data_IF_108332975140
#
_entry.id   IF_108332975140
#
_cell.length_a   1.000
_cell.length_b   1.000
_cell.length_c   1.000
_cell.angle_alpha   90.00
_cell.angle_beta   90.00
_cell.angle_gamma   90.00
#
_symmetry.space_group_name_H-M   'P 1'
#
loop_
_entity.id
_entity.type
_entity.pdbx_description
1 polymer ?
#
# COMPACT_ATOMS: atom_id res chain seq x y z
N UNK A 1 77.96 68.48 37.37
CA UNK A 1 77.62 67.80 36.39
C UNK A 1 78.13 66.66 36.64
N UNK A 2 77.15 65.88 35.36
CA UNK A 2 76.92 64.26 35.78
C UNK A 2 76.29 63.94 37.57
N UNK A 3 74.44 63.79 36.95
CA UNK A 3 73.86 63.04 38.33
C UNK A 3 74.16 61.51 37.76
N UNK A 4 74.85 60.51 37.84
CA UNK A 4 74.89 59.14 37.91
C UNK A 4 74.23 58.30 38.59
N UNK A 5 73.60 57.51 37.74
CA UNK A 5 72.07 56.99 37.83
C UNK A 5 72.54 55.73 39.16
N UNK A 6 72.00 56.04 40.44
CA UNK A 6 71.89 54.48 41.41
C UNK A 6 70.55 53.95 41.30
N UNK A 7 70.87 52.93 39.95
CA UNK A 7 69.88 52.10 40.08
C UNK A 7 70.40 51.33 41.22
N UNK A 8 69.71 50.66 42.83
CA UNK A 8 69.98 49.87 43.08
C UNK A 8 69.61 48.40 42.92
N UNK A 9 70.70 47.64 42.96
CA UNK A 9 70.87 46.43 42.52
C UNK A 9 69.83 46.05 43.45
N UNK A 10 68.92 45.22 43.17
CA UNK A 10 68.14 44.51 44.47
C UNK A 10 68.76 43.19 45.08
N UNK A 11 69.36 43.06 46.05
CA UNK A 11 69.48 41.90 46.59
C UNK A 11 69.27 40.23 46.05
N UNK A 12 70.25 39.43 45.94
CA UNK A 12 70.13 38.30 45.43
C UNK A 12 68.89 37.16 46.05
N UNK A 13 68.92 37.90 47.56
CA UNK A 13 67.86 37.16 48.37
C UNK A 13 66.23 37.74 47.92
N UNK A 14 66.77 38.52 47.66
CA UNK A 14 65.30 39.87 47.88
C UNK A 14 64.93 39.39 46.08
N UNK A 15 65.70 39.15 45.48
CA UNK A 15 65.04 38.96 44.05
C UNK A 15 64.71 37.63 43.85
N UNK A 16 64.91 36.65 44.79
CA UNK A 16 64.48 34.78 44.69
C UNK A 16 63.09 35.12 45.74
N UNK A 17 62.94 35.64 46.69
CA UNK A 17 61.61 36.48 47.19
C UNK A 17 60.44 36.15 46.64
N UNK A 18 60.37 37.35 45.77
CA UNK A 18 59.69 38.11 44.56
C UNK A 18 59.28 37.04 43.52
N UNK A 19 60.36 36.47 42.77
CA UNK A 19 60.64 35.08 41.97
C UNK A 19 59.53 34.08 42.35
N UNK A 20 60.19 33.26 44.19
CA UNK A 20 59.09 32.55 44.51
C UNK A 20 57.80 32.77 44.83
N UNK A 21 57.08 34.27 45.54
CA UNK A 21 55.65 34.87 45.58
C UNK A 21 55.17 34.54 44.44
N UNK A 22 56.06 35.04 43.20
CA UNK A 22 55.24 34.87 41.65
C UNK A 22 54.75 33.83 40.72
N UNK A 23 55.93 32.87 42.15
CA UNK A 23 55.67 31.35 41.24
C UNK A 23 54.69 30.78 41.83
N UNK A 24 54.08 30.94 43.39
CA UNK A 24 53.27 30.60 44.45
C UNK A 24 52.15 31.15 43.65
N UNK A 25 51.63 32.02 43.08
CA UNK A 25 50.70 33.14 42.38
C UNK A 25 50.48 32.56 41.05
N UNK A 26 51.54 32.26 40.58
CA UNK A 26 50.86 31.39 39.28
C UNK A 26 50.45 30.15 39.40
N UNK A 27 51.13 29.24 40.31
CA UNK A 27 50.55 27.67 40.96
C UNK A 27 49.23 27.91 41.78
N UNK A 28 48.88 28.91 42.34
CA UNK A 28 47.40 29.28 42.65
C UNK A 28 46.77 29.74 41.60
N UNK A 29 47.19 30.56 41.15
CA UNK A 29 46.12 30.78 39.87
C UNK A 29 45.70 29.35 38.90
N UNK A 30 46.79 28.78 38.26
CA UNK A 30 46.60 27.95 37.67
C UNK A 30 45.53 26.45 38.41
N UNK A 31 46.00 26.74 39.95
CA UNK A 31 44.66 25.36 40.21
C UNK A 31 43.66 26.19 40.37
N UNK A 32 43.51 27.34 40.49
CA UNK A 32 42.03 28.29 40.20
C UNK A 32 41.31 27.87 39.01
N UNK A 33 42.01 28.10 38.04
CA UNK A 33 41.84 27.91 36.46
C UNK A 33 41.39 26.74 36.08
N UNK A 34 42.26 25.40 36.58
CA UNK A 34 42.12 24.21 36.97
C UNK A 34 40.51 23.40 37.43
N UNK A 35 40.38 24.03 38.42
CA UNK A 35 38.99 23.70 38.90
C UNK A 35 37.84 24.41 38.11
N UNK A 36 38.35 25.75 37.76
CA UNK A 36 36.80 26.25 37.57
C UNK A 36 36.63 25.41 35.40
N UNK A 37 38.16 25.29 34.80
CA UNK A 37 37.90 24.00 33.76
C UNK A 37 37.12 23.04 33.76
N UNK A 38 37.55 22.39 35.48
CA UNK A 38 36.98 20.90 35.29
C UNK A 38 35.34 21.32 35.71
N UNK A 39 35.12 22.79 36.27
CA UNK A 39 33.57 22.31 36.48
C UNK A 39 32.67 22.96 34.92
N UNK A 40 33.07 23.76 34.27
CA UNK A 40 32.76 23.69 32.59
C UNK A 40 32.90 22.58 32.38
N UNK A 41 33.75 21.66 32.02
CA UNK A 41 33.59 20.40 31.62
C UNK A 41 32.55 19.74 32.04
N UNK A 42 32.65 19.47 33.85
CA UNK A 42 31.40 18.85 34.30
C UNK A 42 29.84 19.47 33.77
N UNK A 43 30.17 21.01 33.58
CA UNK A 43 28.21 21.43 33.51
C UNK A 43 28.13 21.20 31.60
N UNK A 44 28.83 21.00 30.90
CA UNK A 44 29.36 20.78 29.51
C UNK A 44 28.40 19.06 29.20
N UNK A 45 28.98 18.38 30.39
CA UNK A 45 28.80 16.74 30.51
C UNK A 45 27.24 17.27 30.68
N UNK A 46 26.86 17.87 31.84
CA UNK A 46 25.48 17.43 32.24
C UNK A 46 24.34 17.99 31.15
N UNK A 47 24.89 19.42 30.59
CA UNK A 47 24.22 19.84 29.44
C UNK A 47 23.86 19.04 28.37
N UNK A 48 25.00 18.25 28.36
CA UNK A 48 25.04 17.12 27.05
C UNK A 48 23.66 16.01 27.01
N UNK A 49 23.83 15.73 28.65
CA UNK A 49 23.40 14.29 29.16
C UNK A 49 21.51 15.24 29.08
N UNK A 50 21.39 16.25 29.45
CA UNK A 50 20.05 16.58 29.51
C UNK A 50 19.62 16.88 28.27
N UNK A 51 20.21 17.43 27.16
CA UNK A 51 20.37 17.45 26.17
C UNK A 51 19.33 15.97 25.35
N UNK A 52 20.66 15.33 25.38
CA UNK A 52 20.02 13.88 24.55
C UNK A 52 18.95 12.92 25.68
N UNK A 53 18.95 13.35 26.85
CA UNK A 53 17.40 12.85 27.65
C UNK A 53 16.25 13.47 27.27
N UNK A 54 16.25 14.75 26.96
CA UNK A 54 15.03 15.76 26.54
C UNK A 54 14.75 15.27 24.71
N UNK A 55 15.81 15.10 24.50
CA UNK A 55 15.91 14.78 22.90
C UNK A 55 15.01 12.92 22.41
N UNK A 56 15.62 12.29 23.80
CA UNK A 56 14.94 11.13 23.71
C UNK A 56 13.36 10.94 23.95
N UNK A 57 12.93 11.70 24.81
CA UNK A 57 12.02 12.30 25.37
C UNK A 57 10.88 12.59 24.03
N UNK A 58 11.41 13.48 23.54
CA UNK A 58 10.66 14.51 22.31
C UNK A 58 10.47 13.30 21.59
N UNK A 59 11.67 12.46 20.56
CA UNK A 59 11.52 11.33 20.09
C UNK A 59 10.14 10.16 20.69
N UNK A 60 10.20 10.08 21.62
CA UNK A 60 9.14 8.83 22.34
C UNK A 60 8.07 9.72 22.20
N UNK A 61 7.82 10.63 22.65
CA UNK A 61 6.28 11.76 22.44
C UNK A 61 5.44 11.57 21.05
N UNK A 62 6.70 11.42 19.83
CA UNK A 62 6.34 11.34 18.48
C UNK A 62 5.67 10.02 17.88
N UNK A 63 6.03 9.40 18.34
CA UNK A 63 6.56 7.55 18.00
C UNK A 63 4.41 7.35 18.24
N UNK A 64 4.46 6.76 17.48
CA UNK A 64 3.22 6.27 17.24
C UNK A 64 3.22 4.81 17.37
N UNK A 65 2.08 4.44 18.57
CA UNK A 65 2.10 2.87 18.54
C UNK A 65 1.23 2.14 17.68
N UNK A 66 1.31 0.99 17.13
CA UNK A 66 0.76 0.67 16.15
C UNK A 66 -0.56 -0.06 17.11
N UNK A 67 -1.69 0.17 16.83
CA UNK A 67 -2.91 -0.35 17.47
C UNK A 67 -3.91 -0.64 16.64
N UNK A 68 -4.44 -1.73 17.15
CA UNK A 68 -5.32 -2.86 16.21
C UNK A 68 -6.97 -2.24 16.64
N UNK A 69 -7.17 -1.66 17.40
CA UNK A 69 -8.33 -1.79 18.27
C UNK A 69 -9.09 -0.46 18.15
N UNK A 70 -9.45 0.04 16.46
CA UNK A 70 -10.34 0.97 16.21
C UNK A 70 -11.33 1.19 16.55
N UNK A 71 -12.21 -0.01 16.36
CA UNK A 71 -13.66 -0.04 17.25
C UNK A 71 -13.40 0.30 18.50
N UNK A 72 -12.23 0.43 19.73
CA UNK A 72 -12.55 0.89 20.96
C UNK A 72 -12.98 2.53 20.97
N UNK A 73 -12.71 3.34 20.15
CA UNK A 73 -13.28 4.69 19.86
C UNK A 73 -14.31 4.64 19.73
N UNK A 74 -14.78 3.70 18.76
CA UNK A 74 -15.86 4.08 18.47
C UNK A 74 -17.50 3.54 19.41
N UNK A 75 -18.76 4.52 19.22
CA UNK A 75 -20.25 3.87 20.27
C UNK A 75 -20.42 2.58 19.55
N UNK A 76 -21.27 1.64 19.83
CA UNK A 76 -22.06 0.37 19.53
C UNK A 76 -22.44 0.54 18.31
N UNK A 77 -22.92 2.02 17.72
CA UNK A 77 -23.96 2.46 16.68
C UNK A 77 -23.18 3.47 15.75
N UNK A 78 -21.62 3.04 15.89
CA UNK A 78 -20.55 3.76 14.49
C UNK A 78 -20.19 4.88 14.66
N UNK A 79 -20.57 5.75 16.15
CA UNK A 79 -20.42 7.36 16.14
C UNK A 79 -19.12 7.36 16.86
N UNK A 80 -18.57 8.27 16.52
CA UNK A 80 -17.29 8.41 17.25
C UNK A 80 -17.26 8.56 18.76
N UNK A 81 -17.18 8.35 19.81
CA UNK A 81 -16.91 8.60 21.34
C UNK A 81 -17.14 9.79 21.54
N UNK A 82 -18.18 10.57 22.73
CA UNK A 82 -17.74 11.76 22.95
C UNK A 82 -17.77 13.04 21.97
N UNK A 83 -17.90 12.41 21.04
CA UNK A 83 -17.56 13.86 19.71
C UNK A 83 -18.73 13.82 19.53
N UNK A 84 -18.87 15.42 19.18
CA UNK A 84 -20.21 15.67 19.04
C UNK A 84 -19.56 16.67 17.11
N UNK A 85 -19.85 15.96 16.22
CA UNK A 85 -19.14 16.22 14.79
C UNK A 85 -18.90 17.90 14.27
N UNK A 86 -19.94 18.60 14.69
CA UNK A 86 -20.11 19.94 14.51
C UNK A 86 -18.79 20.85 15.19
N UNK A 87 -18.73 20.31 16.70
CA UNK A 87 -18.05 21.07 16.45
C UNK A 87 -16.10 20.94 16.36
N UNK A 88 -15.75 20.00 15.25
CA UNK A 88 -14.67 19.40 14.88
C UNK A 88 -14.75 19.62 13.07
N UNK A 89 -15.52 19.97 12.89
CA UNK A 89 -15.98 19.86 11.68
C UNK A 89 -16.77 21.38 10.68
N UNK A 90 -16.84 22.15 9.76
CA UNK A 90 -18.14 22.54 8.94
C UNK A 90 -18.44 21.98 7.66
N UNK A 91 -19.41 21.48 7.81
CA UNK A 91 -19.97 20.29 6.60
C UNK A 91 -19.98 21.44 5.17
N UNK A 92 -19.37 20.68 4.12
CA UNK A 92 -19.93 21.84 2.69
C UNK A 92 -21.07 21.07 2.52
N UNK A 93 -21.75 22.34 1.63
CA UNK A 93 -23.35 21.85 1.19
C UNK A 93 -23.58 20.50 0.73
N UNK A 94 -23.98 19.65 1.40
CA UNK A 94 -24.32 18.45 0.43
C UNK A 94 -25.69 18.34 0.03
N UNK A 95 -26.71 18.95 0.26
CA UNK A 95 -27.99 19.02 -0.40
C UNK A 95 -27.83 19.90 -1.92
N UNK A 96 -27.10 20.63 -2.10
CA UNK A 96 -26.78 20.87 -3.37
C UNK A 96 -25.19 20.62 -4.54
N UNK A 97 -24.96 19.16 -4.34
CA UNK A 97 -23.75 18.64 -5.52
C UNK A 97 -24.88 18.69 -6.26
N UNK A 98 -23.92 18.86 -7.50
CA UNK A 98 -24.04 18.75 -8.90
C UNK A 98 -22.59 18.26 -9.68
N UNK A 99 -23.09 17.28 -10.59
CA UNK A 99 -22.06 17.05 -11.23
C UNK A 99 -22.09 16.36 -12.41
N UNK A 100 -21.49 16.45 -13.86
CA UNK A 100 -21.78 15.94 -14.70
C UNK A 100 -21.59 14.45 -15.26
N UNK A 101 -22.61 13.98 -15.96
CA UNK A 101 -22.49 12.34 -15.93
C UNK A 101 -21.43 11.87 -16.35
N UNK A 102 -20.92 12.96 -17.40
CA UNK A 102 -19.33 12.16 -18.08
C UNK A 102 -18.22 12.07 -16.52
N UNK A 103 -18.61 12.68 -15.79
CA UNK A 103 -17.73 12.37 -14.51
C UNK A 103 -17.74 11.03 -13.47
N UNK A 104 -18.93 10.72 -13.71
CA UNK A 104 -19.53 9.29 -13.17
C UNK A 104 -19.59 8.20 -13.98
N UNK A 105 -20.11 8.55 -15.09
CA UNK A 105 -20.78 6.95 -16.09
C UNK A 105 -19.52 6.14 -16.29
N UNK A 106 -19.94 5.15 -16.31
CA UNK A 106 -19.15 3.83 -17.06
C UNK A 106 -18.92 3.34 -18.70
N UNK A 107 -18.25 3.88 -19.17
CA UNK A 107 -18.23 4.58 -20.32
C UNK A 107 -18.03 2.59 -21.37
N UNK A 108 -18.74 2.53 -22.40
CA UNK A 108 -18.90 1.58 -23.27
C UNK A 108 -17.59 0.87 -23.76
N UNK A 109 -16.42 1.66 -23.80
CA UNK A 109 -15.20 0.79 -23.41
C UNK A 109 -14.62 -0.28 -22.28
N UNK A 110 -14.98 0.47 -21.01
CA UNK A 110 -14.74 -0.13 -20.18
C UNK A 110 -15.40 -1.42 -20.05
N UNK A 111 -16.36 -1.66 -20.11
CA UNK A 111 -17.80 -2.26 -20.20
C UNK A 111 -17.14 -3.61 -20.94
N UNK A 112 -17.18 -3.40 -22.29
CA UNK A 112 -16.59 -4.32 -23.34
C UNK A 112 -15.27 -4.44 -22.59
N UNK A 113 -14.23 -4.24 -22.22
CA UNK A 113 -13.24 -4.48 -21.60
C UNK A 113 -13.49 -5.08 -20.19
N UNK A 114 -14.18 -5.35 -19.58
CA UNK A 114 -14.87 -6.24 -18.46
C UNK A 114 -15.36 -7.50 -18.81
N UNK A 115 -16.08 -7.43 -19.81
CA UNK A 115 -16.47 -8.71 -20.65
C UNK A 115 -15.67 -9.43 -21.10
N UNK A 116 -14.83 -9.12 -22.08
CA UNK A 116 -13.83 -9.39 -22.47
C UNK A 116 -12.70 -9.97 -21.39
N UNK A 117 -12.61 -9.96 -20.14
CA UNK A 117 -11.24 -10.12 -19.46
C UNK A 117 -12.73 -11.79 -19.08
N UNK A 118 -13.70 -11.53 -18.70
CA UNK A 118 -14.24 -12.48 -18.06
C UNK A 118 -14.41 -13.76 -19.18
N UNK A 119 -15.03 -13.41 -20.54
CA UNK A 119 -14.27 -14.39 -21.69
C UNK A 119 -13.07 -14.73 -21.68
N UNK A 120 -12.20 -14.00 -21.51
CA UNK A 120 -10.74 -14.73 -21.61
C UNK A 120 -10.28 -15.74 -20.20
N UNK A 121 -11.51 -15.45 -19.08
CA UNK A 121 -11.32 -16.59 -17.90
C UNK A 121 -12.10 -17.77 -18.06
N UNK A 122 -13.16 -18.21 -19.11
CA UNK A 122 -13.98 -18.58 -19.33
C UNK A 122 -13.32 -19.51 -20.50
N UNK A 123 -12.23 -19.75 -21.38
CA UNK A 123 -12.55 -20.11 -22.41
C UNK A 123 -12.11 -21.49 -22.25
N UNK A 124 -12.21 -22.03 -23.34
CA UNK A 124 -12.03 -23.73 -23.37
C UNK A 124 -11.25 -24.30 -24.10
N UNK A 125 -10.54 -25.15 -23.83
CA UNK A 125 -9.86 -26.09 -24.56
C UNK A 125 -10.26 -27.00 -25.80
N UNK A 126 -9.80 -26.53 -27.02
CA UNK A 126 -10.39 -27.22 -28.27
C UNK A 126 -9.21 -28.59 -28.42
N UNK A 127 -9.48 -29.63 -28.69
CA UNK A 127 -8.61 -30.63 -29.24
C UNK A 127 -9.29 -31.43 -30.62
N UNK A 128 -10.13 -30.39 -31.05
CA UNK A 128 -10.33 -30.89 -32.49
C UNK A 128 -9.16 -30.79 -33.76
N UNK A 129 -8.72 -32.15 -34.01
CA UNK A 129 -7.29 -31.81 -35.11
C UNK A 129 -8.01 -31.40 -36.24
N UNK A 130 -6.61 -30.53 -36.84
CA UNK A 130 -6.46 -29.48 -37.85
C UNK A 130 -6.90 -28.31 -37.11
N UNK A 131 -7.41 -27.86 -36.18
CA UNK A 131 -7.57 -26.48 -35.78
C UNK A 131 -6.26 -25.86 -36.01
N UNK A 132 -6.43 -24.70 -36.53
CA UNK A 132 -4.73 -24.00 -36.69
C UNK A 132 -4.45 -22.77 -35.37
N UNK A 133 -3.27 -23.24 -35.18
CA UNK A 133 -2.49 -22.07 -34.52
C UNK A 133 -2.65 -20.45 -35.05
N UNK A 134 -2.66 -19.61 -34.47
CA UNK A 134 -2.49 -18.22 -34.57
C UNK A 134 -2.28 -17.23 -33.71
N UNK A 135 -1.58 -15.88 -33.96
CA UNK A 135 -0.78 -15.26 -33.17
C UNK A 135 -1.50 -14.79 -32.19
N UNK A 136 -1.74 -14.74 -30.92
CA UNK A 136 -2.61 -14.12 -29.91
C UNK A 136 -3.00 -15.27 -29.28
N UNK A 137 -3.35 -16.81 -29.81
CA UNK A 137 -3.76 -17.58 -29.14
C UNK A 137 -3.18 -17.83 -28.28
N UNK A 138 -4.12 -18.69 -26.79
CA UNK A 138 -3.71 -19.21 -25.99
C UNK A 138 -3.83 -20.75 -26.20
N UNK A 139 -2.25 -21.32 -26.38
CA UNK A 139 -2.57 -22.79 -26.65
C UNK A 139 -1.59 -23.68 -25.93
N UNK A 140 -2.18 -25.22 -25.93
CA UNK A 140 -1.52 -25.90 -24.81
C UNK A 140 -0.70 -27.25 -25.62
N UNK A 141 0.64 -26.84 -24.86
CA UNK A 141 1.93 -27.53 -25.61
C UNK A 141 2.24 -28.67 -24.44
N UNK A 142 3.28 -29.85 -25.53
CA UNK A 142 3.82 -30.76 -24.68
C UNK A 142 5.14 -30.18 -25.62
N UNK A 143 6.45 -30.12 -25.18
CA UNK A 143 7.77 -29.89 -25.73
C UNK A 143 8.89 -30.35 -25.15
N UNK A 144 9.84 -30.64 -25.69
CA UNK A 144 11.33 -31.43 -25.08
C UNK A 144 12.21 -30.79 -26.15
N UNK A 145 13.14 -29.95 -25.16
CA UNK A 145 14.43 -29.08 -26.07
C UNK A 145 15.29 -30.53 -25.97
N UNK A 146 16.20 -29.98 -27.15
CA UNK A 146 17.37 -30.83 -26.82
C UNK A 146 18.73 -29.89 -27.60
N UNK A 147 20.02 -29.97 -26.74
CA UNK A 147 20.85 -28.93 -27.37
C UNK A 147 22.19 -30.28 -27.88
N UNK A 148 22.44 -30.23 -28.97
CA UNK A 148 23.08 -31.30 -29.69
C UNK A 148 22.99 -33.05 -29.77
N UNK A 149 21.46 -32.70 -29.56
CA UNK A 149 20.74 -34.37 -29.31
C UNK A 149 20.70 -34.61 -28.10
N UNK A 150 21.07 -33.97 -26.77
CA UNK A 150 20.51 -34.45 -25.43
C UNK A 150 19.57 -33.22 -25.02
N UNK A 151 18.47 -34.10 -24.33
CA UNK A 151 17.88 -32.88 -23.63
C UNK A 151 18.61 -32.27 -22.21
N UNK A 152 18.15 -30.77 -21.92
CA UNK A 152 18.70 -30.52 -21.07
C UNK A 152 17.51 -29.78 -19.84
N UNK A 153 18.05 -29.49 -18.58
CA UNK A 153 17.14 -29.01 -17.76
C UNK A 153 16.37 -27.66 -18.04
N UNK A 154 14.82 -27.89 -17.76
CA UNK A 154 14.29 -27.21 -17.65
C UNK A 154 14.01 -26.62 -19.53
N UNK A 155 14.54 -27.57 -20.55
CA UNK A 155 13.59 -28.11 -21.88
C UNK A 155 12.58 -28.61 -22.46
N UNK A 156 11.91 -29.35 -20.93
CA UNK A 156 10.46 -30.34 -21.22
C UNK A 156 9.43 -30.06 -20.28
N UNK A 157 8.19 -29.45 -21.29
CA UNK A 157 7.25 -29.65 -20.04
C UNK A 157 6.17 -30.64 -21.10
N UNK A 158 4.98 -30.72 -20.19
CA UNK A 158 3.68 -31.38 -20.66
C UNK A 158 2.51 -30.62 -20.47
N UNK A 159 1.34 -30.63 -21.13
CA UNK A 159 0.45 -29.68 -20.57
C UNK A 159 0.43 -28.20 -20.48
N UNK A 160 1.57 -27.50 -20.97
CA UNK A 160 2.02 -26.39 -20.95
C UNK A 160 0.93 -24.97 -21.59
N UNK A 161 0.23 -24.38 -21.06
CA UNK A 161 -0.27 -23.13 -21.42
C UNK A 161 0.11 -22.09 -21.42
N UNK A 162 0.30 -21.61 -22.88
CA UNK A 162 0.93 -20.63 -23.47
C UNK A 162 0.34 -20.02 -24.11
N UNK A 163 0.51 -17.98 -24.46
CA UNK A 163 0.07 -17.28 -25.22
C UNK A 163 0.89 -17.06 -26.65
N UNK A 164 0.52 -17.50 -27.52
CA UNK A 164 2.07 -16.98 -28.79
C UNK A 164 1.73 -15.76 -29.32
N UNK A 165 2.88 -15.21 -29.74
CA UNK A 165 2.85 -13.70 -29.11
C UNK A 165 3.36 -12.65 -28.15
N UNK A 166 3.29 -13.37 -26.80
CA UNK A 166 3.42 -12.91 -25.87
C UNK A 166 5.09 -12.55 -25.30
N UNK A 167 6.11 -13.38 -26.17
CA UNK A 167 7.11 -12.96 -26.24
C UNK A 167 7.87 -13.41 -24.66
N UNK A 168 7.35 -14.38 -24.23
CA UNK A 168 7.56 -15.06 -22.64
C UNK A 168 8.47 -16.18 -22.96
N UNK A 169 8.69 -16.69 -24.18
CA UNK A 169 9.21 -18.06 -24.63
C UNK A 169 11.04 -17.34 -25.42
N UNK A 170 11.74 -17.79 -25.50
CA UNK A 170 13.22 -17.65 -26.09
C UNK A 170 12.65 -16.71 -27.53
N UNK A 171 12.93 -16.18 -28.18
CA UNK A 171 12.59 -15.34 -29.65
C UNK A 171 12.71 -16.37 -30.69
N UNK A 172 11.90 -16.11 -31.64
CA UNK A 172 11.54 -17.21 -32.46
C UNK A 172 10.88 -18.40 -32.15
N UNK A 173 10.77 -19.02 -31.06
CA UNK A 173 9.74 -20.23 -30.34
C UNK A 173 8.18 -20.81 -30.83
N UNK A 174 7.79 -18.99 -30.32
CA UNK A 174 6.54 -19.10 -30.58
C UNK A 174 5.54 -18.67 -31.96
N UNK A 175 6.75 -17.57 -33.25
CA UNK A 175 5.92 -17.83 -34.04
C UNK A 175 6.64 -19.09 -35.45
N UNK A 176 7.43 -20.01 -35.05
CA UNK A 176 7.11 -21.30 -35.66
C UNK A 176 6.16 -21.93 -35.04
N UNK A 177 4.88 -21.91 -34.09
CA UNK A 177 4.28 -23.01 -33.63
C UNK A 177 2.83 -22.13 -34.35
N UNK A 178 3.11 -20.56 -34.81
CA UNK A 178 1.84 -20.57 -35.54
C UNK A 178 1.75 -21.15 -36.94
N UNK A 179 0.35 -21.32 -37.23
CA UNK A 179 0.37 -22.24 -38.87
C UNK A 179 0.69 -23.26 -38.18
N UNK A 180 0.84 -24.02 -37.68
CA UNK A 180 0.91 -25.91 -37.05
C UNK A 180 -0.64 -25.87 -36.52
N UNK A 181 -1.55 -27.69 -37.16
CA UNK A 181 -2.71 -27.70 -36.34
C UNK A 181 -2.34 -28.46 -34.95
N UNK A 182 -3.91 -28.38 -34.56
CA UNK A 182 -3.99 -29.46 -32.60
C UNK A 182 -3.85 -30.64 -33.77
N UNK A 183 -2.87 -31.76 -32.90
CA UNK A 183 -2.15 -32.76 -33.50
C UNK A 183 -0.99 -33.23 -33.89
N UNK A 184 -0.49 -32.16 -34.11
CA UNK A 184 0.85 -31.96 -35.17
C UNK A 184 2.30 -32.09 -34.18
N UNK A 185 3.08 -32.97 -34.54
CA UNK A 185 4.44 -32.40 -33.75
C UNK A 185 5.62 -32.45 -34.45
N UNK A 186 6.23 -31.60 -33.83
CA UNK A 186 7.30 -30.86 -35.12
C UNK A 186 8.25 -30.49 -34.35
N UNK A 187 8.74 -30.03 -35.52
CA UNK A 187 10.41 -29.02 -34.60
C UNK A 187 10.75 -27.87 -34.41
N UNK A 188 10.86 -27.67 -33.91
CA UNK A 188 11.20 -25.75 -33.33
C UNK A 188 12.72 -25.64 -32.82
N UNK A 189 13.25 -24.99 -34.30
CA UNK A 189 14.99 -24.21 -33.89
C UNK A 189 15.13 -23.02 -33.42
N UNK A 190 15.92 -23.11 -32.35
CA UNK A 190 15.89 -21.46 -31.64
C UNK A 190 17.48 -21.78 -31.03
N UNK A 191 17.82 -20.31 -30.88
CA UNK A 191 19.41 -20.11 -30.33
C UNK A 191 19.02 -19.38 -28.89
N UNK A 192 19.70 -19.86 -27.97
CA UNK A 192 19.36 -19.17 -26.80
C UNK A 192 19.95 -17.78 -26.82
N UNK A 193 19.69 -16.74 -25.99
CA UNK A 193 20.70 -15.13 -26.14
C UNK A 193 21.99 -15.86 -25.79
N UNK A 194 22.98 -14.68 -25.84
CA UNK A 194 24.48 -14.69 -25.86
C UNK A 194 24.01 -14.41 -24.35
N UNK A 195 23.43 -13.68 -23.42
CA UNK A 195 23.21 -13.56 -21.70
C UNK A 195 21.65 -13.95 -21.59
N UNK A 196 22.38 -15.34 -21.07
CA UNK A 196 20.60 -15.85 -20.18
C UNK A 196 21.15 -16.23 -18.85
N UNK A 197 20.36 -15.35 -18.38
CA UNK A 197 20.90 -16.08 -16.83
C UNK A 197 20.11 -16.39 -16.16
N UNK A 198 18.97 -16.93 -16.78
CA UNK A 198 18.22 -18.26 -16.32
C UNK A 198 18.82 -19.36 -16.13
N UNK A 199 19.66 -19.54 -17.23
CA UNK A 199 20.96 -20.68 -17.05
C UNK A 199 21.57 -20.41 -17.82
N UNK A 200 23.24 -20.06 -17.58
CA UNK A 200 24.30 -19.48 -17.99
C UNK A 200 24.92 -20.69 -19.19
N UNK A 201 24.36 -21.94 -18.90
CA UNK A 201 25.64 -23.02 -19.36
C UNK A 201 24.87 -23.26 -20.90
N UNK A 202 23.58 -22.55 -21.16
CA UNK A 202 22.86 -23.09 -22.31
C UNK A 202 23.22 -21.75 -23.22
N UNK A 203 23.70 -20.43 -22.48
CA UNK A 203 23.73 -19.64 -23.37
C UNK A 203 24.06 -19.28 -25.02
N UNK A 204 23.79 -19.22 -25.76
CA UNK A 204 24.53 -19.09 -27.37
C UNK A 204 24.38 -20.16 -27.89
N UNK A 205 23.67 -21.09 -27.11
CA UNK A 205 23.25 -22.78 -27.70
C UNK A 205 22.20 -22.75 -28.99
N UNK A 206 22.67 -23.21 -29.71
CA UNK A 206 21.42 -24.29 -30.49
C UNK A 206 20.72 -24.76 -30.08
N UNK A 207 19.14 -25.00 -29.87
CA UNK A 207 18.54 -26.52 -29.38
C UNK A 207 17.03 -26.39 -30.42
N UNK A 208 17.28 -27.88 -30.57
CA UNK A 208 15.90 -28.29 -30.70
C UNK A 208 14.68 -28.79 -30.28
N UNK A 209 13.39 -27.92 -30.11
CA UNK A 209 12.66 -28.45 -29.02
C UNK A 209 11.69 -29.05 -30.16
N UNK A 210 11.26 -30.26 -29.72
CA UNK A 210 10.19 -31.28 -30.09
C UNK A 210 8.86 -30.64 -29.87
N UNK A 211 7.95 -30.05 -30.70
CA UNK A 211 6.88 -29.58 -29.77
C UNK A 211 5.55 -30.31 -30.53
N UNK A 212 4.27 -30.68 -29.66
CA UNK A 212 3.16 -31.12 -30.05
C UNK A 212 1.85 -30.32 -29.59
N UNK A 213 1.59 -29.72 -30.55
CA UNK A 213 0.40 -28.89 -30.28
C UNK A 213 -1.00 -29.63 -29.66
N UNK A 214 -1.35 -29.32 -28.37
CA UNK A 214 -2.63 -30.46 -27.94
C UNK A 214 -3.84 -29.79 -27.91
N UNK A 215 -3.87 -28.18 -28.31
CA UNK A 215 -4.98 -27.77 -27.87
C UNK A 215 -4.87 -26.60 -28.09
N UNK A 216 -6.19 -25.68 -28.78
CA UNK A 216 -6.13 -24.26 -28.66
C UNK A 216 -7.14 -23.80 -27.79
N UNK A 217 -7.03 -22.88 -26.94
CA UNK A 217 -8.21 -22.44 -26.06
C UNK A 217 -8.82 -21.35 -27.27
N UNK A 218 -9.94 -21.55 -26.97
CA UNK A 218 -11.23 -20.96 -27.76
C UNK A 218 -12.34 -19.79 -26.75
N UNK A 219 -11.92 -18.69 -26.75
CA UNK A 219 -12.78 -17.82 -26.01
C UNK A 219 -14.33 -17.77 -26.33
N UNK A 220 -15.32 -17.90 -25.49
CA UNK A 220 -16.37 -18.33 -25.55
C UNK A 220 -17.29 -16.51 -26.05
N UNK A 221 -18.33 -16.79 -27.11
CA UNK A 221 -18.96 -15.67 -27.35
C UNK A 221 -20.05 -14.76 -26.48
N UNK A 222 -20.03 -13.68 -26.40
CA UNK A 222 -20.90 -13.06 -25.54
C UNK A 222 -22.16 -13.33 -25.40
N UNK A 223 -23.26 -14.35 -25.47
CA UNK A 223 -24.49 -13.94 -25.66
C UNK A 223 -25.00 -14.59 -24.05
N UNK A 224 -26.96 -14.25 -24.35
CA UNK A 224 -27.48 -14.96 -23.03
C UNK A 224 -27.69 -16.20 -22.78
N UNK A 225 -27.07 -17.28 -23.64
CA UNK A 225 -26.90 -18.43 -22.74
C UNK A 225 -25.25 -18.51 -21.74
N UNK A 226 -24.42 -17.67 -22.26
CA UNK A 226 -22.95 -17.45 -21.73
C UNK A 226 -23.59 -16.75 -20.04
N UNK A 227 -24.33 -16.08 -20.70
CA UNK A 227 -24.76 -14.72 -19.13
C UNK A 227 -25.65 -16.07 -18.19
N UNK A 228 -26.58 -16.76 -18.85
CA UNK A 228 -27.77 -17.72 -18.27
C UNK A 228 -26.41 -18.92 -17.13
N UNK A 229 -25.33 -19.19 -18.05
CA UNK A 229 -24.58 -20.57 -17.19
C UNK A 229 -23.39 -19.70 -15.81
N UNK A 230 -23.10 -18.51 -16.46
CA UNK A 230 -21.84 -18.00 -15.83
C UNK A 230 -22.27 -16.56 -14.83
N UNK A 231 -22.65 -16.09 -15.55
CA UNK A 231 -23.47 -14.45 -14.32
C UNK A 231 -25.09 -14.71 -14.19
N UNK A 232 -25.83 -15.99 -14.18
CA UNK A 232 -27.01 -15.57 -13.68
C UNK A 232 -27.48 -14.90 -12.59
N UNK A 233 -26.47 -14.90 -11.46
CA UNK A 233 -26.52 -14.02 -10.32
C UNK A 233 -27.12 -12.32 -10.59
N UNK A 234 -26.23 -12.09 -11.55
CA UNK A 234 -26.27 -10.41 -11.84
C UNK A 234 -27.04 -10.21 -13.18
N UNK A 235 -27.16 -11.18 -14.16
CA UNK A 235 -28.33 -10.80 -15.25
C UNK A 235 -28.97 -12.12 -15.67
N UNK A 236 -29.97 -11.66 -16.71
CA UNK A 236 -30.44 -13.19 -17.51
C UNK A 236 -30.28 -13.13 -19.26
N UNK A 237 -29.80 -11.82 -19.57
CA UNK A 237 -29.41 -11.26 -20.49
C UNK A 237 -27.87 -10.74 -20.90
N UNK A 238 -27.19 -10.62 -21.89
CA UNK A 238 -26.28 -10.31 -22.34
C UNK A 238 -26.31 -8.63 -21.84
N UNK A 239 -27.24 -8.22 -22.80
CA UNK A 239 -27.75 -6.78 -22.18
C UNK A 239 -27.95 -6.50 -20.94
N UNK A 240 -28.40 -7.16 -20.21
CA UNK A 240 -28.78 -7.15 -19.12
C UNK A 240 -27.56 -6.72 -17.87
N UNK A 241 -26.71 -7.77 -18.35
CA UNK A 241 -25.42 -7.84 -17.58
C UNK A 241 -23.93 -6.22 -18.03
N UNK A 242 -24.38 -6.40 -19.25
CA UNK A 242 -24.20 -4.64 -19.53
C UNK A 242 -24.21 -3.67 -18.89
N UNK A 243 -25.91 -3.92 -18.61
CA UNK A 243 -25.85 -2.61 -17.91
C UNK A 243 -26.27 -2.50 -16.31
N UNK A 244 -25.95 -4.05 -16.23
CA UNK A 244 -25.71 -3.90 -14.28
C UNK A 244 -23.96 -3.33 -14.28
N UNK A 245 -23.15 -4.10 -14.94
CA UNK A 245 -21.96 -3.34 -14.73
C UNK A 245 -21.75 -1.65 -15.06
N UNK A 246 -22.59 -0.93 -15.74
CA UNK A 246 -22.97 0.26 -16.09
C UNK A 246 -23.30 1.00 -14.93
N UNK A 247 -24.92 -0.05 -14.38
CA UNK A 247 -25.19 0.63 -12.81
C UNK A 247 -24.41 0.84 -12.11
N UNK A 248 -23.76 -0.78 -11.40
CA UNK A 248 -22.47 -0.74 -10.72
C UNK A 248 -21.83 0.27 -10.32
N UNK A 249 -21.06 0.28 -11.39
CA UNK A 249 -20.14 0.91 -11.64
C UNK A 249 -20.45 2.99 -11.22
N UNK A 250 -21.66 2.91 -11.85
CA UNK A 250 -22.42 4.46 -12.06
C UNK A 250 -22.04 5.16 -10.36
N UNK A 251 -23.18 4.31 -9.64
CA UNK A 251 -23.28 3.95 -8.19
C UNK A 251 -21.91 3.87 -7.70
N UNK A 252 -20.84 3.54 -7.71
CA UNK A 252 -19.34 3.71 -7.45
C UNK A 252 -18.62 4.67 -7.73
N UNK A 253 -18.91 5.21 -8.92
CA UNK A 253 -18.24 6.58 -9.74
C UNK A 253 -18.45 7.88 -8.68
N UNK A 254 -20.37 7.24 -8.38
CA UNK A 254 -20.81 8.75 -7.60
C UNK A 254 -20.89 8.68 -6.32
N UNK A 255 -20.46 7.71 -5.60
CA UNK A 255 -20.00 7.20 -4.54
C UNK A 255 -18.73 8.20 -3.89
N UNK A 256 -17.42 7.54 -5.03
CA UNK A 256 -16.53 8.24 -5.13
C UNK A 256 -16.75 9.67 -5.08
N UNK A 257 -16.78 10.03 -6.25
CA UNK A 257 -17.45 11.70 -6.25
C UNK A 257 -18.14 12.42 -4.86
N UNK A 258 -18.60 11.59 -4.59
CA UNK A 258 -19.51 12.45 -3.29
C UNK A 258 -18.07 12.30 -2.00
N UNK A 259 -17.79 11.31 -2.01
CA UNK A 259 -16.50 11.14 -0.69
C UNK A 259 -15.62 12.58 -1.23
N UNK A 260 -15.27 12.63 -2.31
CA UNK A 260 -14.28 13.64 -2.48
C UNK A 260 -14.47 15.06 -2.45
N UNK A 261 -15.94 15.31 -2.82
CA UNK A 261 -16.62 16.04 -2.72
C UNK A 261 -16.53 16.84 -0.83
N UNK A 262 -17.11 15.47 -0.02
CA UNK A 262 -16.80 16.25 1.01
C UNK A 262 -15.48 16.61 1.61
N UNK A 263 -14.49 15.41 1.28
CA UNK A 263 -12.92 15.84 1.55
C UNK A 263 -12.97 16.87 1.08
N UNK A 264 -13.03 17.52 -0.05
CA UNK A 264 -12.70 18.88 -0.39
C UNK A 264 -12.74 20.02 0.39
N UNK A 265 -14.20 20.21 0.29
CA UNK A 265 -14.76 20.89 0.45
C UNK A 265 -15.19 21.18 1.86
N UNK A 266 -15.04 20.33 2.78
CA UNK A 266 -15.07 20.20 4.14
C UNK A 266 -14.00 20.98 4.90
N UNK A 267 -14.32 21.75 5.63
CA UNK A 267 -13.33 22.09 6.41
C UNK A 267 -12.96 21.74 8.29
N UNK A 268 -11.99 21.34 8.44
CA UNK A 268 -11.75 20.57 9.68
C UNK A 268 -11.27 22.44 10.38
N UNK A 269 -11.45 22.14 11.60
CA UNK A 269 -11.50 22.69 12.78
C UNK A 269 -10.35 22.52 13.92
N UNK A 270 -10.76 21.12 13.99
CA UNK A 270 -9.51 20.30 14.86
C UNK A 270 -9.91 18.72 14.52
N UNK A 271 -9.14 17.84 14.58
CA UNK A 271 -9.26 16.30 15.10
C UNK A 271 -9.56 15.89 16.63
N UNK A 272 -10.16 15.03 16.84
CA UNK A 272 -10.70 14.78 17.98
C UNK A 272 -9.65 13.63 18.44
N UNK A 273 -8.37 14.17 19.53
CA UNK A 273 -7.08 13.66 19.56
C UNK A 273 -7.12 12.00 20.16
N UNK A 274 -8.12 11.40 20.80
CA UNK A 274 -8.16 9.58 20.72
C UNK A 274 -8.37 9.27 19.86
N UNK A 275 -9.30 9.43 18.55
CA UNK A 275 -9.53 8.74 17.77
C UNK A 275 -8.97 9.07 16.54
N UNK A 276 -8.23 10.46 16.39
CA UNK A 276 -6.58 11.01 15.89
C UNK A 276 -5.66 9.74 16.21
N UNK A 277 -5.28 9.49 17.47
CA UNK A 277 -4.66 8.85 17.64
C UNK A 277 -4.51 7.27 17.34
N UNK A 278 -5.80 6.80 17.73
CA UNK A 278 -5.97 5.48 17.12
C UNK A 278 -5.93 5.00 15.17
N UNK A 279 -6.45 5.87 15.31
CA UNK A 279 -6.26 5.70 13.50
C UNK A 279 -5.20 5.82 12.91
N UNK A 280 -4.09 6.68 13.41
CA UNK A 280 -2.71 7.05 12.86
C UNK A 280 -2.03 5.28 13.36
N UNK A 281 -2.86 5.10 15.14
CA UNK A 281 -1.95 3.50 14.97
C UNK A 281 -2.45 2.43 14.50
N UNK A 282 -4.00 2.04 13.77
CA UNK A 282 -4.67 1.74 13.11
C UNK A 282 -3.62 1.53 11.48
N UNK A 283 -3.42 2.49 10.77
CA UNK A 283 -2.67 2.42 9.78
C UNK A 283 -1.11 1.91 9.96
N UNK A 284 -0.56 2.47 10.99
CA UNK A 284 0.71 1.66 11.11
C UNK A 284 0.72 0.30 11.31
N UNK A 285 -0.07 0.03 12.37
CA UNK A 285 -0.71 -1.90 12.35
C UNK A 285 -0.83 -2.46 11.00
N UNK A 286 -1.58 -2.13 10.53
CA UNK A 286 -1.94 -2.33 8.45
C UNK A 286 -0.48 -2.29 8.20
N UNK A 287 0.27 -1.56 8.46
CA UNK A 287 1.61 -1.54 7.50
C UNK A 287 2.38 -2.60 8.11
N UNK A 288 2.88 -2.76 9.30
CA UNK A 288 3.69 -3.60 10.27
C UNK A 288 2.97 -4.97 9.90
N UNK A 289 1.45 -5.92 9.54
CA UNK A 289 1.27 -6.19 9.60
C UNK A 289 1.61 -6.96 7.70
N UNK A 290 1.66 -6.03 6.93
CA UNK A 290 2.36 -5.86 6.01
C UNK A 290 3.51 -6.45 5.55
N UNK A 291 4.43 -5.67 6.48
CA UNK A 291 5.51 -6.19 6.52
C UNK A 291 5.98 -7.58 6.65
N UNK A 292 5.22 -7.77 7.82
CA UNK A 292 5.00 -9.54 8.49
C UNK A 292 4.60 -10.30 7.51
N UNK A 293 3.83 -9.82 6.66
CA UNK A 293 2.80 -11.22 5.53
C UNK A 293 4.23 -11.16 4.51
N UNK A 294 4.34 -10.31 3.87
CA UNK A 294 5.65 -10.21 2.77
C UNK A 294 7.18 -10.95 3.08
N UNK A 295 7.64 -10.53 4.42
CA UNK A 295 8.79 -11.32 4.74
C UNK A 295 7.99 -13.11 4.76
N UNK A 296 6.80 -13.34 5.56
CA UNK A 296 6.55 -14.57 5.58
C UNK A 296 6.60 -15.27 4.15
N UNK A 297 6.45 -14.64 3.16
CA UNK A 297 5.74 -15.42 1.89
C UNK A 297 7.11 -15.26 1.37
N UNK A 298 7.98 -14.53 1.42
CA UNK A 298 9.30 -14.50 0.59
C UNK A 298 10.33 -15.44 1.18
N UNK A 299 10.08 -15.80 2.28
CA UNK A 299 11.22 -16.66 3.52
C UNK A 299 10.50 -18.11 3.04
N UNK A 300 8.89 -18.67 2.89
CA UNK A 300 8.60 -19.29 2.33
C UNK A 300 8.78 -19.85 0.81
N UNK A 301 9.53 -19.06 0.06
CA UNK A 301 9.50 -19.57 -1.43
C UNK A 301 11.45 -19.45 -2.03
N UNK A 302 11.81 -18.18 -0.61
CA UNK A 302 13.30 -17.71 -1.16
C UNK A 302 14.19 -18.45 0.26
N UNK A 303 13.94 -19.43 1.06
CA UNK A 303 14.37 -19.17 2.40
C UNK A 303 14.99 -17.91 3.45
N UNK A 304 15.21 -17.18 2.78
CA UNK A 304 15.41 -15.32 3.51
C UNK A 304 14.16 -14.64 3.82
N UNK A 305 14.49 -13.49 4.31
CA UNK A 305 13.29 -12.18 5.17
C UNK A 305 13.44 -11.41 3.63
N UNK A 306 12.75 -10.81 3.38
CA UNK A 306 12.69 -9.60 1.92
C UNK A 306 13.06 -8.23 2.54
N UNK A 307 12.69 -8.09 4.14
CA UNK A 307 13.15 -6.84 4.79
C UNK A 307 13.79 -7.52 5.97
N UNK A 308 14.45 -6.72 6.16
CA UNK A 308 15.51 -7.02 7.59
C UNK A 308 14.87 -6.46 8.85
N UNK A 309 13.85 -5.20 9.09
CA UNK A 309 13.16 -4.76 9.90
C UNK A 309 12.34 -3.80 9.01
N UNK A 310 10.96 -3.61 10.26
CA UNK A 310 10.21 -2.51 9.61
C UNK A 310 10.65 -1.41 9.69
N UNK A 311 11.38 -0.67 9.50
CA UNK A 311 11.90 0.49 9.21
C UNK A 311 13.24 0.07 7.82
N UNK A 312 13.70 -0.77 7.43
CA UNK A 312 14.31 -1.29 6.62
C UNK A 312 12.71 -1.46 5.25
N UNK A 313 11.98 -1.83 5.58
CA UNK A 313 10.79 -1.96 5.19
C UNK A 313 10.40 -0.46 4.38
N UNK A 314 9.97 0.20 5.42
CA UNK A 314 9.48 1.50 5.42
C UNK A 314 10.63 2.43 4.78
N UNK A 315 11.84 2.31 4.87
CA UNK A 315 12.97 3.29 3.92
C UNK A 315 13.10 2.61 2.38
N UNK A 316 12.60 1.34 2.10
CA UNK A 316 12.77 0.66 0.90
C UNK A 316 11.35 1.22 -0.07
N UNK A 317 9.92 0.80 0.96
CA UNK A 317 8.89 1.19 0.15
C UNK A 317 8.48 3.21 0.14
N UNK A 318 9.10 3.51 1.12
CA UNK A 318 8.63 5.19 1.25
C UNK A 318 9.60 6.31 1.59
N UNK A 319 10.69 5.91 1.14
CA UNK A 319 12.01 6.41 1.72
C UNK A 319 11.97 7.46 2.95
N UNK A 320 11.47 6.33 3.95
CA UNK A 320 11.22 7.38 5.16
C UNK A 320 11.47 6.43 6.46
N UNK A 321 12.32 7.33 7.08
CA UNK A 321 12.61 5.83 8.75
C UNK A 321 11.34 6.48 9.65
N UNK A 322 11.45 5.25 10.49
CA UNK A 322 10.30 5.25 11.36
C UNK A 322 9.65 6.31 11.80
N UNK A 323 10.37 7.24 12.36
CA UNK A 323 10.10 8.74 12.98
C UNK A 323 9.21 9.54 12.08
N UNK A 324 10.15 10.00 10.24
CA UNK A 324 9.59 10.39 9.35
C UNK A 324 8.50 10.02 9.47
N UNK A 325 8.09 7.84 9.29
CA UNK A 325 6.86 8.18 8.79
C UNK A 325 5.77 8.07 9.90
N UNK A 326 6.00 8.48 10.99
CA UNK A 326 5.11 8.43 12.04
C UNK A 326 5.00 10.17 12.10
N UNK A 327 5.71 10.85 11.88
CA UNK A 327 5.08 12.46 11.73
C UNK A 327 4.37 12.55 10.53
N UNK A 328 4.63 11.72 9.60
CA UNK A 328 3.44 11.86 8.20
C UNK A 328 2.44 11.22 8.25
N UNK A 329 1.98 10.12 9.22
CA UNK A 329 1.09 9.70 9.37
C UNK A 329 -0.25 10.40 9.78
N UNK A 330 -0.53 12.17 10.63
CA UNK A 330 -1.43 12.50 10.16
C UNK A 330 -1.87 13.32 8.88
N UNK A 331 -0.69 13.84 8.20
CA UNK A 331 -1.56 14.01 7.12
C UNK A 331 -1.78 12.57 6.29
N UNK A 332 -1.56 11.83 5.89
CA UNK A 332 -1.94 10.38 6.09
C UNK A 332 -3.39 10.23 5.75
N UNK A 333 -3.60 10.05 7.54
CA UNK A 333 -5.10 9.67 7.44
C UNK A 333 -5.80 11.17 7.92
N UNK A 334 -5.86 12.20 7.28
CA UNK A 334 -6.19 13.62 7.03
C UNK A 334 -7.44 13.47 6.58
N UNK A 335 -7.66 12.60 5.22
CA UNK A 335 -8.60 12.78 4.31
C UNK A 335 -9.34 11.57 5.49
N UNK A 336 -9.09 10.42 5.22
CA UNK A 336 -10.11 9.72 6.41
C UNK A 336 -10.88 9.91 7.44
N UNK A 337 -10.03 10.73 8.42
CA UNK A 337 -10.52 11.81 9.30
C UNK A 337 -11.61 12.58 8.66
N UNK A 338 -11.29 13.21 7.66
CA UNK A 338 -11.97 14.55 7.27
C UNK A 338 -13.45 13.65 6.95
N UNK A 339 -13.47 12.88 6.25
CA UNK A 339 -14.69 11.64 5.45
C UNK A 339 -15.62 11.42 6.91
N UNK A 340 -15.15 10.96 7.83
CA UNK A 340 -15.46 10.06 9.19
C UNK A 340 -16.41 11.61 9.69
N UNK A 341 -15.53 12.26 9.96
CA UNK A 341 -16.29 13.39 10.49
C UNK A 341 -17.38 14.08 10.09
N UNK A 342 -17.14 14.35 8.61
CA UNK A 342 -18.12 14.80 7.59
C UNK A 342 -19.31 13.54 7.98
N UNK A 343 -19.08 12.38 7.71
CA UNK A 343 -20.27 11.53 7.91
C UNK A 343 -20.95 11.70 8.90
N UNK A 344 -20.38 11.77 10.19
CA UNK A 344 -20.98 11.78 11.21
C UNK A 344 -21.90 13.12 11.26
N UNK A 345 -21.21 13.95 11.29
CA UNK A 345 -22.14 15.60 11.46
C UNK A 345 -23.18 15.54 10.26
N UNK A 346 -23.25 14.85 9.18
CA UNK A 346 -24.53 14.84 7.93
C UNK A 346 -25.47 13.60 8.90
N UNK A 347 -24.71 12.51 9.79
CA UNK A 347 -25.96 11.78 10.60
C UNK A 347 -26.45 12.43 11.72
N UNK A 348 -25.48 13.28 12.50
CA UNK A 348 -26.24 13.83 13.72
C UNK A 348 -27.28 15.08 13.14
N UNK A 349 -27.09 15.76 12.04
CA UNK A 349 -27.68 16.69 11.56
C UNK A 349 -29.32 16.18 11.21
N UNK A 350 -29.08 14.89 10.17
CA UNK A 350 -30.13 13.86 9.34
C UNK A 350 -31.22 12.94 10.20
N UNK A 351 -30.39 12.93 11.82
CA UNK A 351 -30.92 11.84 12.48
C UNK A 351 -30.82 10.40 11.79
N UNK A 352 -29.43 10.14 10.99
CA UNK A 352 -29.10 9.20 10.45
C UNK A 352 -28.53 8.27 11.16
N UNK A 353 -29.28 7.11 11.91
CA UNK A 353 -28.78 5.83 12.69
C UNK A 353 -28.06 4.57 11.96
N UNK A 354 -27.43 4.33 12.89
CA UNK A 354 -27.10 2.51 12.52
C UNK A 354 -26.95 1.65 13.82
N UNK A 355 -27.21 0.21 13.11
CA UNK A 355 -26.74 -1.02 14.62
C UNK A 355 -26.57 -1.91 13.97
N UNK A 356 -26.29 -3.53 14.84
CA UNK A 356 -25.43 -3.67 14.20
C UNK A 356 -26.11 -4.85 13.58
N UNK A 357 -27.89 -4.82 13.83
CA UNK A 357 -28.49 -6.08 13.23
C UNK A 357 -28.90 -5.60 11.78
N UNK A 358 -29.30 -3.97 11.58
CA UNK A 358 -28.90 -3.45 9.94
C UNK A 358 -27.76 -3.45 9.45
N UNK A 359 -26.58 -3.51 9.86
CA UNK A 359 -25.61 -3.65 9.21
C UNK A 359 -25.28 -5.25 8.75
N UNK A 360 -25.74 -6.58 9.52
CA UNK A 360 -25.69 -7.66 9.05
C UNK A 360 -27.09 -7.60 8.14
N UNK A 361 -28.12 -7.59 8.14
CA UNK A 361 -28.81 -7.53 6.80
C UNK A 361 -28.53 -6.80 5.96
N UNK A 362 -28.22 -5.54 5.64
CA UNK A 362 -27.53 -4.55 4.70
C UNK A 362 -26.05 -5.53 4.05
N UNK A 363 -24.95 -6.47 4.82
CA UNK A 363 -23.98 -6.98 4.18
C UNK A 363 -24.24 -8.21 3.45
N UNK A 364 -25.57 -8.86 3.79
CA UNK A 364 -25.98 -10.11 3.72
C UNK A 364 -26.81 -10.32 1.99
N UNK A 365 -27.35 -8.66 2.25
CA UNK A 365 -28.15 -8.22 0.84
C UNK A 365 -27.01 -7.99 -0.27
N UNK A 366 -26.19 -7.60 -0.02
CA UNK A 366 -24.75 -7.34 -0.69
C UNK A 366 -23.92 -8.67 -1.27
N UNK A 367 -24.88 -10.00 -0.76
CA UNK A 367 -23.88 -10.61 -0.97
C UNK A 367 -22.65 -11.86 0.14
N UNK A 368 -22.96 -11.19 0.98
CA UNK A 368 -22.16 -11.65 1.75
C UNK A 368 -22.94 -12.95 2.61
N UNK A 369 -22.02 -13.62 3.47
CA UNK A 369 -22.65 -14.34 4.40
C UNK A 369 -22.68 -13.97 6.14
N UNK A 370 -23.63 -14.91 6.80
CA UNK A 370 -23.25 -14.88 8.48
C UNK A 370 -22.03 -15.28 8.70
N UNK A 371 -21.40 -15.82 8.40
CA UNK A 371 -19.98 -16.44 8.63
C UNK A 371 -19.01 -15.20 8.37
N UNK A 372 -18.94 -14.78 7.12
CA UNK A 372 -18.27 -13.34 6.81
C UNK A 372 -18.63 -12.10 8.19
N UNK A 373 -19.85 -12.32 8.13
CA UNK A 373 -20.10 -11.10 8.70
C UNK A 373 -19.20 -10.94 10.55
N UNK A 374 -19.59 -12.46 10.61
CA UNK A 374 -19.23 -12.56 11.94
C UNK A 374 -17.63 -12.54 12.29
N UNK A 375 -17.28 -13.20 11.53
CA UNK A 375 -15.60 -13.06 11.17
C UNK A 375 -15.46 -11.11 11.06
N UNK A 376 -16.05 -10.72 10.57
CA UNK A 376 -15.63 -8.83 10.48
C UNK A 376 -15.94 -8.37 12.08
N UNK A 377 -16.72 -8.50 12.28
CA UNK A 377 -17.32 -8.74 14.17
C UNK A 377 -16.09 -9.04 14.90
N UNK A 378 -15.65 -9.81 15.02
CA UNK A 378 -14.21 -10.33 15.52
C UNK A 378 -13.55 -10.19 15.25
N UNK A 379 -12.82 -9.62 14.00
CA UNK A 379 -11.61 -9.23 13.35
C UNK A 379 -11.59 -7.50 13.73
N UNK A 380 -12.32 -6.62 13.62
CA UNK A 380 -12.90 -5.26 13.39
C UNK A 380 -13.27 -4.28 14.76
N UNK A 381 -14.64 -5.35 15.35
CA UNK A 381 -15.14 -5.22 16.13
C UNK A 381 -16.46 -4.40 15.52
N UNK A 382 -17.39 -4.50 16.82
CA UNK A 382 -18.70 -3.90 16.51
C UNK A 382 -19.05 -2.38 15.72
N UNK A 383 -18.23 -1.59 17.07
CA UNK A 383 -18.03 0.08 16.57
C UNK A 383 -17.59 -0.14 15.26
N UNK A 384 -16.71 -0.77 14.35
CA UNK A 384 -16.16 -0.84 12.93
C UNK A 384 -17.19 -0.38 12.10
N UNK A 385 -17.55 -1.52 12.39
CA UNK A 385 -18.47 -2.83 11.04
C UNK A 385 -19.91 -1.99 11.05
N UNK A 386 -20.20 -1.29 12.00
CA UNK A 386 -21.87 -0.41 12.64
C UNK A 386 -21.15 0.81 11.43
N UNK A 387 -20.17 0.99 12.14
CA UNK A 387 -19.67 2.63 11.51
C UNK A 387 -19.76 2.66 9.48
N UNK A 388 -19.01 1.52 9.33
CA UNK A 388 -18.78 1.52 7.38
C UNK A 388 -20.15 1.24 7.37
N UNK A 389 -21.46 0.53 7.82
CA UNK A 389 -22.92 1.21 7.06
C UNK A 389 -23.11 2.42 7.82
N UNK A 390 -22.95 2.41 8.70
CA UNK A 390 -23.48 4.13 8.70
C UNK A 390 -23.24 5.22 7.91
N UNK A 391 -21.78 4.68 7.27
CA UNK A 391 -20.90 5.92 6.02
C UNK A 391 -22.33 5.55 4.78
N UNK A 392 -22.43 3.98 4.86
CA UNK A 392 -22.97 4.20 3.56
C UNK A 392 -24.18 4.56 3.44
N UNK A 393 -25.07 4.63 4.88
CA UNK A 393 -26.38 4.84 4.68
C UNK A 393 -26.16 6.66 4.95
N UNK A 394 -25.06 7.40 4.65
CA UNK A 394 -25.07 8.61 4.69
C UNK A 394 -24.68 8.99 3.58
N UNK A 395 -23.67 8.19 2.85
CA UNK A 395 -23.77 8.13 1.43
C UNK A 395 -24.96 8.01 0.46
N UNK A 396 -25.71 7.14 0.95
CA UNK A 396 -26.79 6.84 0.36
C UNK A 396 -27.74 7.93 0.40
N UNK A 397 -27.85 8.27 1.52
CA UNK A 397 -28.53 10.00 1.69
C UNK A 397 -28.34 11.18 0.70
N UNK A 398 -27.09 11.17 0.83
CA UNK A 398 -26.23 12.34 -0.13
C UNK A 398 -26.39 12.14 -1.53
N UNK A 399 -26.39 10.56 -2.12
CA UNK A 399 -26.82 10.12 -3.45
C UNK A 399 -28.32 10.91 -3.96
N UNK A 400 -29.16 10.59 -3.44
CA UNK A 400 -30.19 10.52 -3.43
C UNK A 400 -30.90 12.23 -3.68
N UNK A 401 -29.83 13.54 -3.41
CA UNK A 401 -30.03 14.95 -3.49
C UNK A 401 -28.74 15.33 -4.24
N UNK A 402 -28.13 14.43 -5.17
CA UNK A 402 -26.82 15.29 -6.27
C UNK A 402 -27.84 15.30 -7.17
N UNK A 403 -27.77 16.90 -8.27
CA UNK A 403 -28.08 16.95 -9.15
C UNK A 403 -26.75 16.15 -10.58
N UNK A 404 -27.53 15.29 -11.62
CA UNK A 404 -26.47 15.18 -12.34
C UNK A 404 -27.19 15.75 -13.51
N UNK A 405 -26.34 16.38 -14.19
CA UNK A 405 -26.19 17.48 -15.25
C UNK A 405 -25.34 16.14 -16.69
N UNK A 406 -26.77 16.19 -17.82
CA UNK A 406 -26.24 15.82 -18.96
C UNK A 406 -24.71 16.46 -19.90
#
# INVERSE_FOLDING_TARGET
MSKENSETEMSLSKQRKIARKKEIARQKRNAVLGKVAAVVIILAIVGLIVFLVVKDQIKKSKQVVAESNYSGELTDNGMIKGVKASDYITVADYNNISVNLSEIEYADDKVESDISSILSQNQTLETTEGLTAKDGDKVRLDYTGKIDGVAFDGGTATDDDHVLGSNTFIHDFEEQIIGHSVGETFDVEVTFPEEYSSNPDIAGKDAVFTVTLKGIYVTPEFTDEFVKEHLSDYADTADGYRQYLKDKNYKSNLTTYIRNYLIDNCTVKSYPSDYLKVTKGNYKAQEEYYYNYMNSLYSQYYGTQMYSSFEDYLTKSYSKTEEEFDESLEETVSGDMKFALSCQAIAEAEGITANVDDARNYYISEGGTEENFNTQLTNYGQGYVVQSYLFEKVMDFVRGKVTVNQ
#
